data_IF_926854171886
#
_entry.id   IF_926854171886
#
_cell.length_a   1.000
_cell.length_b   1.000
_cell.length_c   1.000
_cell.angle_alpha   90.00
_cell.angle_beta   90.00
_cell.angle_gamma   90.00
#
_symmetry.space_group_name_H-M   'P 1'
#
loop_
_entity.id
_entity.type
_entity.pdbx_description
1 polymer ?
#
# COMPACT_ATOMS: atom_id res chain seq x y z
N UNK A 1 5.29 15.13 -21.67
CA UNK A 1 5.52 14.09 -20.78
C UNK A 1 7.23 13.48 -20.16
N UNK A 2 7.27 12.84 -19.45
CA UNK A 2 8.11 12.20 -18.76
C UNK A 2 8.82 11.18 -19.80
N UNK A 3 9.92 10.29 -20.11
CA UNK A 3 10.08 9.95 -21.20
C UNK A 3 10.67 8.25 -20.16
N UNK A 4 10.61 7.28 -20.29
CA UNK A 4 11.20 6.37 -19.37
C UNK A 4 12.34 6.17 -18.46
N UNK A 5 13.54 6.79 -19.83
CA UNK A 5 14.70 6.89 -19.82
C UNK A 5 15.15 8.10 -18.27
N UNK A 6 14.10 8.77 -18.16
CA UNK A 6 14.12 9.91 -17.39
C UNK A 6 13.71 9.27 -15.70
N UNK A 7 13.20 8.25 -15.71
CA UNK A 7 12.12 7.65 -14.19
C UNK A 7 13.69 7.68 -13.61
N UNK A 8 13.76 7.88 -11.98
CA UNK A 8 15.25 7.29 -11.46
C UNK A 8 14.63 6.10 -10.57
N UNK A 9 13.10 6.29 -9.80
CA UNK A 9 12.92 4.86 -9.33
C UNK A 9 11.22 4.92 -9.49
N UNK A 10 11.43 3.18 -9.44
CA UNK A 10 9.51 3.14 -9.42
C UNK A 10 9.09 2.22 -8.21
N UNK A 11 8.44 2.80 -7.62
CA UNK A 11 7.88 2.09 -6.46
C UNK A 11 6.13 1.67 -6.68
N UNK A 12 6.02 0.62 -6.53
CA UNK A 12 5.01 -0.19 -6.63
C UNK A 12 3.95 -0.73 -5.45
N UNK A 13 2.75 -0.01 -5.02
CA UNK A 13 2.11 -0.47 -4.06
C UNK A 13 1.34 -1.60 -4.53
N UNK A 14 1.31 -2.75 -3.59
CA UNK A 14 0.30 -4.06 -3.94
C UNK A 14 0.64 -5.03 -2.53
N UNK A 15 -0.35 -5.27 -2.46
CA UNK A 15 -0.63 -7.39 -1.95
C UNK A 15 -0.86 -8.61 -2.69
N UNK A 16 -1.04 -7.84 -4.35
CA UNK A 16 -1.62 -9.09 -5.00
C UNK A 16 -0.95 -9.16 -6.35
N UNK A 17 0.86 -9.34 -6.26
CA UNK A 17 1.29 -8.89 -7.34
C UNK A 17 1.45 -10.20 -7.43
N UNK A 18 1.66 -10.28 -9.00
CA UNK A 18 1.63 -11.89 -9.68
C UNK A 18 2.72 -12.81 -9.70
N UNK A 19 3.87 -11.69 -8.82
CA UNK A 19 5.07 -13.08 -8.77
C UNK A 19 5.94 -12.84 -6.97
N UNK A 20 5.96 -13.44 -6.41
CA UNK A 20 6.59 -13.36 -5.18
C UNK A 20 8.21 -13.00 -5.64
N UNK A 21 8.73 -12.87 -6.25
CA UNK A 21 10.19 -12.33 -7.28
C UNK A 21 9.53 -13.08 -8.90
N UNK A 22 9.76 -11.86 -9.79
CA UNK A 22 10.50 -10.30 -9.52
C UNK A 22 9.51 -9.57 -9.03
N UNK A 23 9.40 -8.34 -8.15
CA UNK A 23 8.42 -7.85 -8.15
C UNK A 23 8.07 -6.77 -8.84
N UNK A 24 6.82 -6.61 -8.83
CA UNK A 24 6.11 -6.01 -9.81
C UNK A 24 6.64 -4.52 -10.06
N UNK A 25 6.95 -3.67 -9.60
CA UNK A 25 8.22 -2.71 -9.77
C UNK A 25 8.79 -3.06 -11.22
N UNK A 26 9.69 -3.81 -10.45
CA UNK A 26 10.72 -5.13 -12.03
C UNK A 26 10.27 -5.00 -13.33
N UNK A 27 8.92 -5.76 -12.90
CA UNK A 27 8.21 -6.17 -14.45
C UNK A 27 7.44 -4.73 -15.36
N UNK A 28 6.99 -3.49 -14.60
CA UNK A 28 6.58 -2.34 -14.68
C UNK A 28 7.75 -1.68 -15.96
N UNK A 29 9.09 -1.91 -14.65
CA UNK A 29 10.80 -1.21 -15.25
C UNK A 29 10.57 -1.82 -16.54
N UNK A 30 10.75 -3.09 -16.93
CA UNK A 30 11.20 -3.92 -18.28
C UNK A 30 10.49 -3.52 -19.50
N UNK A 31 8.71 -3.57 -18.39
CA UNK A 31 8.01 -3.25 -19.63
C UNK A 31 7.81 -1.86 -20.16
N UNK A 32 7.95 -0.82 -19.68
CA UNK A 32 7.97 0.55 -20.15
C UNK A 32 9.40 1.09 -20.49
N UNK A 33 10.59 0.10 -20.22
CA UNK A 33 11.73 0.45 -20.85
C UNK A 33 12.64 1.26 -19.86
N UNK A 34 12.47 1.51 -18.95
CA UNK A 34 13.04 2.35 -18.01
C UNK A 34 14.07 1.69 -17.23
N UNK A 35 15.64 1.52 -18.11
CA UNK A 35 16.50 0.05 -17.71
C UNK A 35 17.33 1.06 -16.96
N UNK A 36 17.66 0.28 -15.49
CA UNK A 36 19.00 0.83 -14.65
C UNK A 36 18.34 1.90 -13.53
N UNK A 37 16.41 2.21 -13.48
CA UNK A 37 16.11 3.06 -12.28
C UNK A 37 16.24 1.97 -11.19
N UNK A 38 15.49 2.45 -9.87
CA UNK A 38 15.72 1.86 -8.78
C UNK A 38 14.24 1.13 -8.88
N UNK A 39 13.79 0.07 -8.57
CA UNK A 39 12.65 -0.85 -8.65
C UNK A 39 12.52 -1.59 -7.27
N UNK A 40 11.35 -1.42 -6.66
CA UNK A 40 11.02 -2.23 -5.55
C UNK A 40 9.50 -2.09 -5.35
N UNK A 41 8.90 -2.97 -4.65
CA UNK A 41 7.47 -3.12 -4.33
C UNK A 41 7.39 -2.89 -2.44
N UNK A 42 6.00 -2.07 -2.13
CA UNK A 42 6.06 -1.67 -1.04
C UNK A 42 4.89 -2.32 -0.67
N UNK A 43 4.42 -2.74 0.51
CA UNK A 43 3.18 -3.46 1.08
C UNK A 43 2.83 -2.68 2.21
N UNK A 44 1.86 -2.16 2.32
CA UNK A 44 1.16 -1.52 3.34
C UNK A 44 0.01 -1.62 3.24
N UNK A 45 -0.62 -2.38 2.51
CA UNK A 45 -2.13 -2.87 2.28
C UNK A 45 -2.65 -1.52 1.59
N UNK A 46 -4.65 -1.38 2.35
CA UNK A 46 -4.92 0.37 1.85
C UNK A 46 -4.07 1.16 1.59
N UNK A 47 -2.80 1.45 3.06
CA UNK A 47 -2.35 2.32 2.80
C UNK A 47 -1.11 2.71 2.20
N UNK A 48 -0.73 1.60 1.03
CA UNK A 48 -0.13 1.33 0.31
C UNK A 48 0.25 3.05 -0.45
N UNK A 49 -0.73 3.77 -0.93
CA UNK A 49 -0.30 4.79 -1.92
C UNK A 49 0.18 5.88 -0.80
N UNK A 50 -0.45 5.97 -0.16
CA UNK A 50 -0.21 7.01 0.92
C UNK A 50 1.57 7.04 1.31
N UNK A 51 1.61 5.28 2.03
CA UNK A 51 2.94 5.16 2.29
C UNK A 51 4.42 5.37 0.94
N UNK A 52 3.56 4.81 0.13
CA UNK A 52 4.54 4.76 -1.15
C UNK A 52 4.99 6.36 -1.46
N UNK A 53 3.95 7.12 -1.61
CA UNK A 53 3.87 8.73 -1.97
C UNK A 53 5.29 9.04 -0.61
N UNK A 54 4.60 8.98 0.21
CA UNK A 54 5.69 9.82 1.21
C UNK A 54 7.05 9.29 1.64
N UNK A 55 7.41 7.89 0.82
CA UNK A 55 8.47 7.17 0.78
C UNK A 55 9.00 8.04 -0.83
N UNK A 56 8.24 7.91 -1.96
CA UNK A 56 8.80 8.47 -3.11
C UNK A 56 9.29 10.20 -2.73
N UNK A 57 8.76 11.06 -1.76
CA UNK A 57 8.72 12.25 -1.18
C UNK A 57 10.34 12.57 -0.57
N UNK A 58 10.46 11.21 -0.03
CA UNK A 58 11.89 11.08 0.67
C UNK A 58 13.42 11.13 0.03
N UNK A 59 12.89 10.00 -1.18
CA UNK A 59 13.75 10.26 -2.12
C UNK A 59 13.74 11.08 -3.24
N UNK A 60 12.95 11.67 -3.32
CA UNK A 60 13.18 13.22 -4.14
C UNK A 60 14.06 14.45 -3.34
N UNK A 61 14.13 14.40 -1.85
CA UNK A 61 14.32 15.15 -0.70
C UNK A 61 15.63 14.80 -0.32
N UNK A 62 16.84 13.69 -0.82
CA UNK A 62 18.17 13.04 -0.35
C UNK A 62 18.88 13.75 -1.18
N UNK A 63 18.74 14.34 -1.84
CA UNK A 63 19.95 14.79 -3.17
C UNK A 63 20.47 13.78 -3.67
N UNK A 64 20.24 12.88 -3.69
CA UNK A 64 20.94 11.33 -4.16
C UNK A 64 20.68 11.09 -5.82
N UNK A 65 20.69 12.13 -6.86
CA UNK A 65 20.50 12.39 -8.07
C UNK A 65 19.34 11.67 -8.39
N UNK A 66 18.16 10.96 -7.18
CA UNK A 66 16.37 10.60 -7.92
C UNK A 66 16.01 12.13 -8.23
N UNK A 67 15.36 12.55 -9.47
CA UNK A 67 14.52 13.41 -9.56
C UNK A 67 12.82 12.97 -10.09
N UNK A 68 12.90 12.27 -10.45
CA UNK A 68 12.03 11.60 -11.11
C UNK A 68 11.09 10.12 -10.17
N UNK A 69 10.19 9.66 -9.72
CA UNK A 69 9.53 8.72 -9.26
C UNK A 69 8.41 8.55 -10.02
N UNK A 70 8.49 7.04 -10.52
CA UNK A 70 7.25 6.62 -10.88
C UNK A 70 6.31 5.80 -9.43
N UNK A 71 5.25 6.29 -9.20
CA UNK A 71 4.39 5.64 -7.84
C UNK A 71 3.34 5.02 -8.48
N UNK A 72 3.15 3.58 -8.61
CA UNK A 72 2.43 2.87 -9.37
C UNK A 72 1.48 2.28 -7.99
N UNK A 73 0.36 2.54 -7.77
CA UNK A 73 -0.78 1.74 -6.72
C UNK A 73 -1.85 0.35 -7.10
N UNK A 74 -1.07 -0.61 -7.47
CA UNK A 74 -1.85 -1.88 -8.82
C UNK A 74 -2.43 -3.03 -7.43
N UNK A 75 -3.86 -3.04 -7.53
CA UNK A 75 -4.11 -4.22 -6.74
C UNK A 75 -5.22 -5.34 -8.01
N UNK A 76 -5.01 -6.54 -7.52
CA UNK A 76 -6.03 -7.45 -8.62
C UNK A 76 -6.67 -8.53 -6.63
N UNK A 77 -7.31 -7.67 -6.25
CA UNK A 77 -7.94 -7.99 -5.26
C UNK A 77 -8.53 -9.54 -5.14
N UNK A 78 -9.26 -9.40 -6.34
CA UNK A 78 -10.79 -10.96 -6.67
C UNK A 78 -9.40 -11.92 -6.58
N UNK A 79 -8.44 -11.97 -6.80
CA UNK A 79 -7.50 -13.30 -6.52
C UNK A 79 -7.79 -13.93 -4.95
N UNK A 80 -8.02 -13.12 -3.92
CA UNK A 80 -7.88 -13.37 -2.38
C UNK A 80 -9.49 -12.94 -2.30
N UNK A 81 -10.68 -13.03 -2.90
CA UNK A 81 -12.17 -12.82 -2.48
C UNK A 81 -12.52 -14.25 -2.50
N UNK A 82 -13.21 -14.83 -1.89
CA UNK A 82 -13.97 -15.75 -1.32
C UNK A 82 -15.41 -15.25 -2.31
N UNK A 83 -15.87 -15.48 -3.66
CA UNK A 83 -17.03 -15.03 -4.17
C UNK A 83 -18.46 -16.11 -3.38
N UNK A 84 -18.33 -16.73 -2.43
CA UNK A 84 -19.28 -17.99 -1.72
C UNK A 84 -19.72 -16.04 -0.29
N UNK A 85 -18.77 -15.68 -0.08
CA UNK A 85 -19.15 -15.22 1.03
C UNK A 85 -19.39 -13.54 0.47
N UNK A 86 -20.87 -13.37 1.16
CA UNK A 86 -21.48 -12.32 0.57
C UNK A 86 -20.94 -10.71 1.36
N UNK A 87 -20.25 -11.26 2.07
CA UNK A 87 -19.74 -10.23 3.54
C UNK A 87 -18.68 -9.44 3.12
N UNK A 88 -17.85 -10.34 2.32
CA UNK A 88 -16.63 -9.55 1.53
C UNK A 88 -16.46 -9.68 0.05
N UNK A 89 -17.03 -10.01 -0.50
CA UNK A 89 -17.06 -10.03 -2.13
C UNK A 89 -17.58 -9.52 -2.62
N UNK A 90 -18.56 -8.27 -2.08
CA UNK A 90 -18.90 -6.54 -2.58
C UNK A 90 -17.98 -6.03 -2.63
N UNK A 91 -17.33 -5.76 -1.34
CA UNK A 91 -16.33 -4.93 -1.07
C UNK A 91 -14.89 -4.98 -1.58
N UNK A 92 -13.98 -5.66 -2.34
CA UNK A 92 -12.92 -5.73 -2.89
C UNK A 92 -12.77 -5.65 -4.48
N UNK A 93 -12.20 -4.99 -5.30
CA UNK A 93 -11.98 -5.31 -6.80
C UNK A 93 -10.73 -5.05 -6.83
N UNK A 94 -10.96 -5.06 -8.61
CA UNK A 94 -9.58 -5.07 -8.97
C UNK A 94 -9.35 -3.25 -9.86
N UNK A 95 -7.78 -3.11 -9.54
CA UNK A 95 -7.20 -1.33 -9.86
C UNK A 95 -6.10 -1.07 -10.04
N UNK A 96 -5.89 -0.25 -10.85
CA UNK A 96 -4.86 0.17 -10.93
C UNK A 96 -4.77 1.92 -11.75
N UNK A 97 -3.41 2.26 -10.74
CA UNK A 97 -3.45 3.43 -11.14
C UNK A 97 -1.80 4.11 -11.02
N UNK A 98 -0.99 5.15 -11.58
CA UNK A 98 0.04 5.30 -11.95
C UNK A 98 0.41 6.94 -11.80
N UNK A 99 1.29 7.54 -10.80
CA UNK A 99 1.81 9.11 -10.86
C UNK A 99 2.94 9.07 -11.03
N UNK A 100 3.63 10.52 -11.67
CA UNK A 100 5.04 10.64 -11.74
C UNK A 100 4.82 11.99 -10.79
N UNK A 101 5.84 11.71 -9.98
CA UNK A 101 6.04 12.64 -9.00
C UNK A 101 7.69 12.86 -8.96
N UNK A 102 7.67 14.73 -9.05
CA UNK A 102 9.18 15.44 -9.17
C UNK A 102 9.00 16.20 -7.88
N UNK A 103 10.07 17.04 -7.71
CA UNK A 103 9.97 18.00 -7.21
C UNK A 103 9.35 19.46 -7.64
N UNK A 104 9.06 19.99 -6.91
CA UNK A 104 8.36 21.43 -7.53
C UNK A 104 8.76 22.55 -6.10
N UNK A 105 9.10 23.40 -6.53
CA UNK A 105 9.08 24.60 -6.06
C UNK A 105 7.66 25.56 -5.14
N UNK A 106 7.53 26.24 -4.10
CA UNK A 106 6.60 26.63 -3.46
C UNK A 106 5.07 25.29 -3.64
N UNK A 107 5.67 24.11 -2.93
CA UNK A 107 4.71 22.96 -2.18
C UNK A 107 4.95 22.81 -0.49
N UNK A 108 3.91 22.62 -0.19
CA UNK A 108 3.85 22.34 1.17
C UNK A 108 3.59 21.15 1.24
N UNK A 109 4.26 19.89 1.72
CA UNK A 109 3.87 18.67 1.73
C UNK A 109 4.02 18.33 3.54
N UNK A 110 2.72 17.46 3.81
CA UNK A 110 2.60 17.42 5.18
C UNK A 110 2.12 15.77 5.16
N UNK A 111 2.62 14.79 6.13
CA UNK A 111 1.81 13.14 6.56
C UNK A 111 2.18 13.17 7.54
N UNK A 112 0.80 12.31 8.02
CA UNK A 112 0.90 11.57 8.62
C UNK A 112 0.56 10.13 8.98
N UNK A 113 1.84 9.07 9.44
CA UNK A 113 1.51 7.56 9.02
C UNK A 113 1.65 6.82 10.59
N UNK A 114 0.76 5.77 9.95
CA UNK A 114 0.89 5.46 11.40
C UNK A 114 0.08 3.48 11.08
N UNK A 115 0.35 2.54 12.38
CA UNK A 115 -0.20 1.17 12.01
C UNK A 115 -0.78 0.96 13.76
N UNK A 116 -1.66 -0.16 13.60
CA UNK A 116 -1.99 -0.73 15.48
C UNK A 116 -2.38 -2.08 14.52
N UNK A 117 -1.11 -2.85 15.09
CA UNK A 117 -1.08 -4.37 14.84
C UNK A 117 -2.16 -5.17 15.76
N UNK A 118 -2.99 -4.26 16.94
CA UNK A 118 -3.81 -5.22 17.34
C UNK A 118 -5.13 -5.51 16.89
N UNK A 119 -5.32 -4.39 15.15
CA UNK A 119 -6.13 -4.76 14.50
C UNK A 119 -6.05 -5.91 13.79
N UNK A 120 -4.90 -7.11 13.90
CA UNK A 120 -4.73 -7.27 12.60
C UNK A 120 -5.84 -8.60 12.28
N UNK A 121 -6.32 -8.66 14.03
CA UNK A 121 -7.11 -9.63 13.53
C UNK A 121 -8.89 -10.08 12.91
N UNK A 122 -8.70 -8.88 12.73
CA UNK A 122 -10.15 -7.89 11.99
C UNK A 122 -10.09 -7.75 10.47
N UNK A 123 -9.10 -8.11 9.99
CA UNK A 123 -8.70 -7.65 8.38
C UNK A 123 -7.31 -8.74 8.00
N UNK A 124 -7.83 -10.17 7.41
CA UNK A 124 -6.46 -10.94 7.44
C UNK A 124 -6.53 -11.72 6.20
N UNK A 125 -5.49 -11.94 5.52
CA UNK A 125 -5.44 -12.70 4.23
C UNK A 125 -4.00 -13.70 4.50
N UNK A 126 -3.90 -15.12 4.67
CA UNK A 126 -3.22 -15.51 4.91
C UNK A 126 -1.73 -15.81 3.52
N UNK A 127 -0.65 -15.93 4.09
CA UNK A 127 0.31 -16.29 3.11
C UNK A 127 0.31 -17.52 2.87
N UNK A 128 1.45 -17.80 1.68
CA UNK A 128 1.70 -19.49 2.02
C UNK A 128 1.62 -20.05 2.68
N UNK A 129 1.29 -21.14 3.22
CA UNK A 129 1.71 -22.09 4.47
C UNK A 129 3.20 -22.46 4.17
N UNK A 130 3.98 -22.33 5.62
CA UNK A 130 5.45 -22.50 5.84
C UNK A 130 5.61 -23.83 6.28
N UNK A 131 4.83 -24.78 5.41
CA UNK A 131 5.17 -26.43 5.39
C UNK A 131 6.53 -26.56 4.03
N UNK A 132 7.29 -27.66 4.98
CA UNK A 132 8.38 -27.95 4.29
C UNK A 132 9.13 -29.07 4.86
N UNK A 133 10.06 -29.68 4.11
CA UNK A 133 10.33 -31.10 4.31
C UNK A 133 11.21 -31.14 5.41
N UNK A 134 11.17 -29.95 6.44
CA UNK A 134 12.20 -29.61 7.80
C UNK A 134 11.43 -29.49 8.66
N UNK A 135 10.25 -28.97 8.35
CA UNK A 135 9.42 -28.46 9.51
C UNK A 135 8.19 -29.67 9.25
N UNK A 136 8.00 -30.31 10.47
CA UNK A 136 6.99 -31.36 10.65
C UNK A 136 5.89 -30.77 11.29
N UNK A 137 5.65 -30.13 12.39
CA UNK A 137 5.05 -29.35 13.30
C UNK A 137 5.25 -27.73 12.79
N UNK A 138 3.65 -27.15 12.51
CA UNK A 138 3.87 -26.11 12.66
C UNK A 138 2.89 -25.78 13.99
N UNK A 139 4.20 -25.69 15.14
CA UNK A 139 3.99 -24.78 15.50
C UNK A 139 3.34 -23.29 14.83
N UNK A 140 1.95 -23.14 15.15
CA UNK A 140 1.19 -22.12 14.16
C UNK A 140 1.73 -21.14 15.40
N UNK A 141 2.28 -19.98 14.50
CA UNK A 141 2.18 -18.58 14.76
C UNK A 141 1.20 -18.27 16.05
N UNK A 142 0.51 -18.34 17.06
CA UNK A 142 -0.29 -18.20 17.74
C UNK A 142 -0.16 -16.73 18.12
N UNK A 143 -1.36 -15.94 16.78
CA UNK A 143 -1.10 -14.48 16.64
C UNK A 143 -2.39 -14.11 16.82
N UNK A 144 -3.72 -14.93 17.51
CA UNK A 144 -5.09 -14.81 17.62
C UNK A 144 -5.63 -14.21 16.50
N UNK A 145 -4.89 -14.91 15.05
CA UNK A 145 -5.44 -14.11 13.53
C UNK A 145 -6.95 -15.61 13.23
N UNK A 146 -7.74 -14.38 12.97
CA UNK A 146 -8.77 -15.61 11.86
C UNK A 146 -8.35 -16.73 11.45
N UNK A 147 -9.22 -17.94 11.38
CA UNK A 147 -9.04 -18.86 10.28
C UNK A 147 -9.37 -18.42 9.46
N UNK A 148 -8.73 -18.22 8.22
CA UNK A 148 -9.13 -17.94 6.96
C UNK A 148 -9.34 -19.69 6.33
N UNK A 149 -9.95 -19.61 5.04
CA UNK A 149 -9.92 -20.47 4.10
C UNK A 149 -8.98 -20.65 3.19
N UNK A 150 -8.11 -21.08 3.21
CA UNK A 150 -7.01 -20.58 2.02
C UNK A 150 -6.31 -19.54 2.39
N UNK A 151 -6.37 -18.57 1.17
CA UNK A 151 -5.68 -17.85 1.56
C UNK A 151 -6.95 -16.08 1.46
N UNK A 152 -7.87 -16.35 1.23
CA UNK A 152 -9.52 -15.78 1.18
C UNK A 152 -8.93 -14.60 2.46
N UNK A 153 -9.47 -13.43 2.25
CA UNK A 153 -10.11 -12.19 2.95
C UNK A 153 -11.01 -12.62 3.87
N UNK A 154 -10.22 -12.65 4.83
CA UNK A 154 -11.83 -12.92 6.38
C UNK A 154 -11.53 -11.47 6.76
N UNK A 155 -12.98 -10.67 7.16
CA UNK A 155 -12.86 -9.27 7.73
C UNK A 155 -14.23 -9.49 8.89
N UNK A 156 -13.64 -8.62 10.18
CA UNK A 156 -14.70 -8.06 10.68
C UNK A 156 -15.22 -6.86 10.30
N UNK A 157 -15.98 -6.47 9.39
CA UNK A 157 -16.30 -5.36 8.79
C UNK A 157 -16.64 -4.36 9.80
N UNK A 158 -17.54 -4.47 10.86
CA UNK A 158 -17.92 -3.96 12.21
C UNK A 158 -16.42 -2.98 12.88
N UNK A 159 -15.75 -3.91 13.05
CA UNK A 159 -14.43 -3.18 13.85
C UNK A 159 -13.59 -2.41 13.17
N UNK A 160 -13.41 -2.87 11.43
CA UNK A 160 -12.35 -2.06 11.05
C UNK A 160 -13.22 -0.77 10.45
N UNK A 161 -14.78 -0.80 10.57
CA UNK A 161 -15.60 0.73 10.56
C UNK A 161 -15.06 1.40 11.36
N UNK A 162 -15.53 0.66 12.65
CA UNK A 162 -15.15 1.36 14.10
C UNK A 162 -13.65 2.19 14.37
N UNK A 163 -12.70 1.50 13.78
CA UNK A 163 -11.17 1.82 13.31
C UNK A 163 -11.27 2.93 12.40
N UNK A 164 -12.01 2.97 11.18
CA UNK A 164 -11.45 3.85 10.02
C UNK A 164 -12.04 5.14 10.72
N UNK A 165 -13.12 4.86 11.47
CA UNK A 165 -13.74 6.34 11.60
C UNK A 165 -13.33 6.96 12.62
N UNK A 166 -12.35 6.37 13.08
CA UNK A 166 -11.37 7.38 14.14
C UNK A 166 -9.96 7.86 13.66
N UNK A 167 -9.36 6.88 12.65
CA UNK A 167 -8.03 6.68 12.48
C UNK A 167 -7.94 7.63 11.09
N UNK A 168 -9.21 8.38 10.59
CA UNK A 168 -8.90 8.96 9.09
C UNK A 168 -9.36 10.35 9.82
N UNK A 169 -9.81 10.71 10.57
CA UNK A 169 -9.96 12.19 10.84
C UNK A 169 -8.64 12.47 11.85
N UNK A 170 -8.24 11.49 12.66
CA UNK A 170 -6.84 12.12 13.57
C UNK A 170 -5.73 12.56 12.36
N UNK A 171 -6.01 11.00 11.41
CA UNK A 171 -4.76 11.31 9.87
C UNK A 171 -4.80 12.57 9.89
N UNK A 172 -5.69 13.22 9.31
CA UNK A 172 -5.98 14.13 8.84
C UNK A 172 -5.92 15.89 9.63
N UNK A 173 -6.35 15.55 10.83
CA UNK A 173 -5.88 16.32 11.73
C UNK A 173 -4.34 16.42 11.93
N UNK A 174 -3.43 15.44 12.43
CA UNK A 174 -2.16 15.28 12.37
C UNK A 174 -1.20 15.68 11.72
N UNK A 175 -1.60 15.49 10.14
CA UNK A 175 -1.45 15.92 8.88
C UNK A 175 -1.57 17.62 8.81
N UNK A 176 -2.38 18.18 8.95
CA UNK A 176 -2.66 19.62 9.13
C UNK A 176 -1.77 20.43 10.01
N UNK A 177 -2.36 20.15 11.68
CA UNK A 177 -1.18 20.65 12.47
C UNK A 177 -0.01 20.23 12.49
N UNK A 178 0.93 19.59 11.82
CA UNK A 178 2.07 19.54 11.71
C UNK A 178 2.69 20.95 10.54
N UNK A 179 1.92 21.34 9.74
CA UNK A 179 1.80 22.72 8.98
C UNK A 179 0.87 23.69 9.38
N UNK A 180 0.17 23.71 10.46
CA UNK A 180 0.02 25.12 11.00
C UNK A 180 -1.37 25.59 10.58
N UNK A 181 -2.22 24.64 9.82
CA UNK A 181 -3.16 24.78 8.94
C UNK A 181 -4.58 23.62 9.67
N UNK A 182 -6.05 24.65 9.70
CA UNK A 182 -6.93 23.93 9.89
C UNK A 182 -7.16 22.68 9.13
N UNK A 183 -8.20 21.66 9.29
CA UNK A 183 -8.68 20.57 8.21
C UNK A 183 -9.75 21.26 7.97
N UNK A 184 -10.34 22.71 8.29
CA UNK A 184 -11.93 23.44 7.71
C UNK A 184 -10.43 24.24 6.48
N UNK A 185 -9.49 24.29 6.42
CA UNK A 185 -8.92 25.07 5.61
C UNK A 185 -8.08 24.12 3.93
N UNK A 186 -8.92 22.69 4.13
CA UNK A 186 -8.54 22.23 2.94
C UNK A 186 -9.82 22.23 1.91
N UNK A 187 -9.77 22.07 0.91
CA UNK A 187 -10.56 22.37 -0.20
C UNK A 187 -10.63 20.97 -0.67
N UNK A 188 -9.97 20.00 -0.54
CA UNK A 188 -10.35 18.39 -0.48
C UNK A 188 -10.05 17.36 0.34
N UNK A 189 -10.97 16.51 0.55
CA UNK A 189 -9.98 15.29 1.53
C UNK A 189 -10.98 13.85 0.32
N UNK A 190 -10.12 12.91 -0.04
CA UNK A 190 -10.07 12.19 -1.03
C UNK A 190 -10.21 10.64 0.37
N UNK A 191 -10.79 10.37 0.68
CA UNK A 191 -10.48 9.25 1.73
C UNK A 191 -10.84 7.85 0.72
N UNK A 192 -9.97 6.60 1.51
CA UNK A 192 -10.43 5.61 0.81
C UNK A 192 -11.19 4.93 1.29
#
# INVERSE_FOLDING_TARGET
>A
GVKAEDIDLIIATTVTGDYFTPSLSCLIQREIGAIGCIAFDLNAACAGFVYGFDTAKRYLQTGDGIKTVLLVASEELSKFVDYTDRSSCVLFGDGAAAFVLETAEDTTYSSFLGADGNGAKYLASRALKSENAFRTNSEEFDMDMPETKDYFFKQDGKEVYKFATKALPNAVEQACAKIEISPDDLDWIVPH
#
